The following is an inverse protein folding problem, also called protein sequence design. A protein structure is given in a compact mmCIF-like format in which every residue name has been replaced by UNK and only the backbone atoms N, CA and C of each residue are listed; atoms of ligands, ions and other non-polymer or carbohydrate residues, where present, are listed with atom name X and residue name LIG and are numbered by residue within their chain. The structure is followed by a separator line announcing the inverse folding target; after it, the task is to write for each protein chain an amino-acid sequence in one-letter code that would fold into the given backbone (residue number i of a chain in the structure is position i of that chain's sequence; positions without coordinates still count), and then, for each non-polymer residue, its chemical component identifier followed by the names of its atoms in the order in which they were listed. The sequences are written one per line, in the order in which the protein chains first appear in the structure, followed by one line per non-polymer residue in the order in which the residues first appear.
data_IF_663620109604
#
_entry.id   IF_663620109604
#
_cell.length_a   1.000
_cell.length_b   1.000
_cell.length_c   1.000
_cell.angle_alpha   90.00
_cell.angle_beta   90.00
_cell.angle_gamma   90.00
#
_symmetry.space_group_name_H-M   'P 1'
#
loop_
_entity.id
_entity.type
_entity.pdbx_description
1 polymer ?
#
# COMPACT_ATOMS: atom_id res chain seq x y z
N UNK A 1 10.68 -0.57 24.95
CA UNK A 1 9.38 0.22 24.66
C UNK A 1 9.17 0.37 23.02
N UNK A 2 8.41 -0.79 21.91
CA UNK A 2 8.14 -0.76 21.14
C UNK A 2 7.15 -0.86 20.16
N UNK A 3 6.11 0.02 21.12
CA UNK A 3 5.00 0.85 20.98
C UNK A 3 4.48 2.06 20.28
N UNK A 4 5.30 2.78 20.11
CA UNK A 4 5.35 4.21 19.79
C UNK A 4 5.38 4.21 17.92
N UNK A 5 6.00 3.49 17.42
CA UNK A 5 6.80 3.77 16.07
C UNK A 5 5.14 3.06 15.28
N UNK A 6 5.03 1.77 15.45
CA UNK A 6 3.78 1.31 15.19
C UNK A 6 2.49 1.70 15.04
N UNK A 7 2.14 2.45 16.15
CA UNK A 7 0.94 2.65 16.12
C UNK A 7 0.75 4.30 15.55
N UNK A 8 1.75 4.93 15.04
CA UNK A 8 1.95 6.21 13.76
C UNK A 8 2.24 5.27 12.78
N UNK A 9 2.56 3.87 12.34
CA UNK A 9 2.67 3.68 11.06
C UNK A 9 1.51 3.53 10.73
N UNK A 10 1.00 2.46 11.64
CA UNK A 10 -0.92 2.25 11.54
C UNK A 10 -1.80 3.12 10.79
N UNK A 11 -1.85 4.00 11.49
CA UNK A 11 -2.41 5.54 11.97
C UNK A 11 -1.93 6.27 10.20
N UNK A 12 -1.39 6.05 9.75
CA UNK A 12 -0.36 6.30 8.39
C UNK A 12 -0.98 5.77 7.33
N UNK A 13 -0.66 4.70 7.52
CA UNK A 13 -1.33 3.89 6.20
C UNK A 13 -2.85 3.65 6.38
N UNK A 14 -3.97 3.94 7.92
CA UNK A 14 -5.15 4.20 7.27
C UNK A 14 -5.18 5.27 7.09
N UNK A 15 -5.24 6.57 7.05
CA UNK A 15 -5.42 7.96 6.56
C UNK A 15 -5.13 7.95 4.97
N UNK A 16 -3.82 7.37 4.35
CA UNK A 16 -3.23 7.02 3.42
C UNK A 16 -4.59 6.55 2.58
N UNK A 17 -5.36 5.18 2.90
CA UNK A 17 -6.01 4.47 2.35
C UNK A 17 -7.32 5.43 2.21
N UNK A 18 -8.03 5.65 3.41
CA UNK A 18 -8.94 7.04 3.13
C UNK A 18 -8.76 7.67 2.28
N UNK A 19 -7.56 8.82 2.16
CA UNK A 19 -7.09 9.65 1.11
C UNK A 19 -7.23 9.07 -0.27
N UNK A 20 -6.91 7.96 -0.69
CA UNK A 20 -6.83 7.04 -1.64
C UNK A 20 -8.67 6.74 -2.22
N UNK A 21 -9.13 6.12 -1.06
CA UNK A 21 -10.68 5.82 -1.21
C UNK A 21 -11.27 6.92 -1.74
N UNK A 22 -11.06 8.37 -1.20
CA UNK A 22 -11.67 9.61 -1.95
C UNK A 22 -11.46 10.12 -3.03
N UNK A 23 -10.24 10.09 -3.22
CA UNK A 23 -9.46 10.38 -4.36
C UNK A 23 -10.51 9.46 -5.67
N UNK A 24 -10.02 8.35 -5.61
CA UNK A 24 -10.41 7.48 -6.68
C UNK A 24 -12.03 7.26 -6.92
N UNK A 25 -12.33 7.86 -7.64
CA UNK A 25 -13.93 7.19 -8.07
C UNK A 25 -14.15 5.96 -8.76
N UNK A 26 -14.69 5.29 -7.79
CA UNK A 26 -15.19 3.89 -8.17
C UNK A 26 -15.37 3.75 -9.36
N UNK A 27 -16.39 4.69 -10.27
CA UNK A 27 -17.29 4.32 -11.51
C UNK A 27 -15.96 4.69 -12.63
N UNK A 28 -15.32 5.75 -12.76
CA UNK A 28 -14.08 5.48 -13.47
C UNK A 28 -12.36 5.07 -13.00
N UNK A 29 -12.69 3.94 -12.00
CA UNK A 29 -11.23 3.25 -12.32
C UNK A 29 -11.55 2.52 -11.09
N UNK A 30 -12.67 1.04 -11.41
CA UNK A 30 -13.27 0.51 -10.68
C UNK A 30 -11.87 -0.39 -10.00
N UNK A 31 -10.87 -1.10 -11.06
CA UNK A 31 -10.17 -2.02 -10.70
C UNK A 31 -8.95 -1.09 -9.81
N UNK A 32 -8.49 0.09 -9.40
CA UNK A 32 -8.10 0.82 -8.62
C UNK A 32 -8.87 1.02 -7.24
N UNK A 33 -10.22 1.41 -6.98
CA UNK A 33 -11.40 1.43 -6.02
C UNK A 33 -11.16 0.09 -5.45
N UNK A 34 -11.22 -1.13 -6.66
CA UNK A 34 -11.34 -2.52 -5.86
C UNK A 34 -9.88 -2.64 -4.60
N UNK A 35 -8.55 -2.47 -5.21
CA UNK A 35 -7.68 -3.08 -4.81
C UNK A 35 -7.29 -1.60 -3.23
N UNK A 36 -7.66 -0.53 -3.53
CA UNK A 36 -7.59 0.32 -2.05
C UNK A 36 -8.44 -0.43 -0.98
N UNK A 37 -9.60 -0.51 -1.47
CA UNK A 37 -10.80 -1.07 -0.50
C UNK A 37 -10.50 -2.46 0.27
N UNK A 38 -10.01 -3.30 -0.92
CA UNK A 38 -8.91 -4.76 -0.09
C UNK A 38 -8.36 -4.52 0.16
N UNK A 39 -7.10 -3.16 0.40
CA UNK A 39 -6.11 -2.63 1.67
C UNK A 39 -6.70 -2.34 2.87
N UNK A 40 -7.81 -1.45 2.69
CA UNK A 40 -8.42 -1.46 3.71
C UNK A 40 -8.87 -2.80 4.71
N UNK A 41 -9.87 -4.06 4.09
CA UNK A 41 -9.90 -4.34 4.59
C UNK A 41 -9.38 -5.67 5.15
N UNK A 42 -7.95 -5.57 4.54
CA UNK A 42 -6.44 -6.38 4.51
C UNK A 42 -5.64 -5.70 6.03
N UNK A 43 -5.51 -4.07 6.19
CA UNK A 43 -5.29 -3.47 7.08
C UNK A 43 -5.75 -3.78 8.69
N UNK A 44 -7.05 -4.57 8.69
CA UNK A 44 -7.75 -4.73 9.89
C UNK A 44 -6.80 -6.21 10.42
N UNK A 45 -6.15 -6.74 9.66
CA UNK A 45 -5.26 -8.28 10.10
C UNK A 45 -4.21 -8.22 9.81
N UNK A 46 -4.01 -7.49 9.22
CA UNK A 46 -2.46 -7.66 8.78
C UNK A 46 -1.52 -6.33 8.90
N UNK A 47 -0.40 -6.39 8.95
CA UNK A 47 0.81 -5.42 9.31
C UNK A 47 0.62 -4.41 8.45
N UNK A 48 0.57 -3.07 8.96
CA UNK A 48 0.67 -1.79 7.82
C UNK A 48 1.95 -1.83 6.50
N UNK A 49 3.00 -2.27 6.62
CA UNK A 49 4.36 -2.09 6.19
C UNK A 49 3.94 -3.94 4.98
N UNK A 50 3.04 -4.54 5.12
CA UNK A 50 2.21 -5.26 4.20
C UNK A 50 1.31 -5.19 3.27
N UNK A 51 0.28 -4.30 3.88
CA UNK A 51 -0.66 -3.63 3.69
C UNK A 51 -0.20 -2.67 2.44
N UNK A 52 0.83 -2.04 2.99
CA UNK A 52 1.68 -0.75 1.47
C UNK A 52 2.36 -1.40 0.46
N UNK A 53 3.08 -2.69 0.91
CA UNK A 53 3.84 -3.29 -0.31
C UNK A 53 2.85 -3.82 -1.00
N UNK A 54 2.06 -4.41 -0.27
CA UNK A 54 0.74 -5.22 -1.49
C UNK A 54 0.09 -4.45 -2.27
N UNK A 55 -0.66 -3.22 -2.13
CA UNK A 55 -1.50 -2.03 -2.82
C UNK A 55 -0.33 -1.46 -3.60
N UNK A 56 0.85 -0.99 -3.19
CA UNK A 56 1.75 -0.47 -3.98
C UNK A 56 2.16 -1.08 -5.07
N UNK A 57 2.48 -2.31 -5.47
CA UNK A 57 2.41 -3.69 -6.11
C UNK A 57 1.27 -3.94 -7.11
N UNK A 58 0.09 -3.93 -6.11
CA UNK A 58 -0.73 -4.22 -7.26
C UNK A 58 -0.82 -3.11 -8.24
N UNK A 59 -1.02 -1.63 -7.84
CA UNK A 59 -1.75 -0.61 -8.10
C UNK A 59 -0.73 -0.81 -9.01
N UNK A 60 0.97 -1.11 -9.17
CA UNK A 60 1.78 -0.48 -10.26
C UNK A 60 1.97 -1.74 -10.97
N UNK A 61 1.46 -2.87 -11.05
CA UNK A 61 0.99 -3.93 -12.07
C UNK A 61 -0.17 -3.34 -12.95
N UNK A 62 -1.67 -3.00 -12.45
CA UNK A 62 -2.56 -2.19 -12.80
C UNK A 62 -1.99 -1.46 -13.88
N UNK A 63 -0.86 -0.51 -13.24
CA UNK A 63 -0.55 1.11 -13.98
C UNK A 63 0.10 0.15 -14.88
N UNK A 64 1.19 -0.79 -15.39
CA UNK A 64 1.92 -1.47 -16.08
C UNK A 64 0.98 -2.16 -17.48
N UNK A 65 -0.41 -2.75 -16.81
CA UNK A 65 -1.20 -3.49 -17.73
C UNK A 65 -1.98 -2.21 -18.62
N UNK A 66 -2.57 -1.49 -17.82
CA UNK A 66 -2.93 -0.09 -18.66
C UNK A 66 -3.14 1.05 -17.63
N UNK A 67 -2.28 2.48 -18.14
CA UNK A 67 -1.54 3.06 -17.49
C UNK A 67 -2.86 4.36 -16.98
N UNK A 68 -3.99 3.86 -18.12
CA UNK A 68 -5.06 4.79 -17.20
C UNK A 68 -5.99 4.22 -16.79
N UNK A 69 -5.80 3.32 -16.27
CA UNK A 69 -6.83 2.55 -15.07
C UNK A 69 -6.06 3.26 -13.53
N UNK A 70 -5.30 3.69 -13.43
CA UNK A 70 -4.71 4.56 -12.20
C UNK A 70 -4.51 6.02 -12.15
N UNK A 71 -5.88 6.33 -11.52
CA UNK A 71 -5.76 7.58 -11.21
C UNK A 71 -4.64 7.99 -10.96
N UNK A 72 -4.05 9.97 -11.24
CA UNK A 72 -2.92 10.48 -11.07
C UNK A 72 -3.19 11.34 -10.10
N UNK A 73 -4.45 12.04 -9.58
CA UNK A 73 -4.28 11.89 -8.40
C UNK A 73 -4.58 11.56 -7.40
N UNK A 74 -3.85 10.04 -7.06
CA UNK A 74 -3.41 9.34 -5.87
C UNK A 74 -2.03 8.90 -6.16
N UNK A 75 -1.13 9.65 -7.03
CA UNK A 75 0.85 9.82 -7.19
C UNK A 75 0.95 9.96 -6.02
N UNK A 76 0.39 11.31 -4.85
CA UNK A 76 1.01 11.29 -4.38
C UNK A 76 1.45 10.72 -3.30
N UNK A 77 -0.34 9.71 -2.49
CA UNK A 77 0.07 8.53 -2.17
C UNK A 77 0.50 7.62 -2.18
N UNK A 78 0.57 7.11 -3.43
CA UNK A 78 1.41 6.15 -3.60
C UNK A 78 3.01 6.29 -3.49
N UNK A 79 3.36 7.65 -3.99
CA UNK A 79 4.92 7.69 -3.21
C UNK A 79 5.17 7.78 -1.85
N UNK A 80 3.83 8.33 -1.15
CA UNK A 80 4.05 7.75 0.78
C UNK A 80 3.98 6.57 0.79
N UNK A 81 3.14 5.96 0.07
CA UNK A 81 3.77 4.13 0.51
C UNK A 81 4.73 3.67 0.05
N UNK A 82 5.27 4.00 -1.13
CA UNK A 82 6.50 3.83 -1.19
C UNK A 82 7.76 4.21 -0.53
N UNK A 83 7.54 5.33 0.16
CA UNK A 83 8.63 5.83 1.37
C UNK A 83 8.38 4.94 2.64
N UNK A 84 7.17 4.73 2.88
CA UNK A 84 6.69 3.88 3.86
C UNK A 84 7.61 2.03 3.53
N UNK A 85 7.31 2.17 2.71
CA UNK A 85 7.97 0.55 2.20
C UNK A 85 9.41 0.70 2.62
N UNK A 86 10.25 1.38 2.26
CA UNK A 86 11.51 1.85 2.18
C UNK A 86 12.53 1.88 3.33
N UNK A 87 11.68 3.37 4.30
CA UNK A 87 11.81 3.34 5.82
C UNK A 87 11.79 1.59 6.01
N UNK A 88 10.48 1.00 6.12
CA UNK A 88 10.43 -0.13 6.63
C UNK A 88 11.63 -0.91 6.18
N UNK A 89 12.14 -1.14 5.33
CA UNK A 89 13.24 -1.62 4.10
C UNK A 89 14.43 -1.40 4.76
N UNK A 90 14.86 -0.51 5.04
CA UNK A 90 16.14 0.07 5.55
C UNK A 90 16.38 -0.30 6.97
N UNK A 91 15.39 -0.31 7.83
CA UNK A 91 15.34 -0.49 9.31
C UNK A 91 15.24 -1.87 9.72
N UNK A 92 14.57 -2.85 8.75
CA UNK A 92 14.13 -4.39 9.14
C UNK A 92 15.20 -5.40 8.79
N UNK A 93 15.88 -4.65 7.47
CA UNK A 93 17.03 -5.85 6.78
C UNK A 93 18.64 -5.38 7.14
N UNK A 94 18.66 -5.20 8.73
CA UNK A 94 19.60 -4.61 9.29
C UNK A 94 20.08 -6.03 10.65
N UNK A 95 18.88 -6.48 11.06
CA UNK A 95 19.00 -7.51 12.45
C UNK A 95 17.91 -8.72 12.00
N UNK A 96 17.70 -9.35 10.30
CA UNK A 96 17.28 -10.64 10.47
C UNK A 96 17.55 -10.97 9.06
N UNK A 97 18.20 -11.82 8.07
CA UNK A 97 17.79 -12.61 7.05
C UNK A 97 16.46 -12.02 6.03
N UNK A 98 17.03 -11.85 4.85
CA UNK A 98 15.86 -11.35 4.23
C UNK A 98 15.52 -12.30 3.51
N UNK A 99 14.15 -12.36 3.93
CA UNK A 99 13.35 -13.70 3.09
C UNK A 99 12.16 -12.24 2.39
N UNK A 100 12.57 -12.50 0.96
CA UNK A 100 11.36 -11.32 0.16
C UNK A 100 9.99 -11.89 0.11
N UNK A 101 9.31 -10.68 0.65
CA UNK A 101 8.14 -10.87 0.50
C UNK A 101 7.59 -10.91 -1.06
N UNK A 102 8.02 -11.92 -1.71
CA UNK A 102 7.39 -11.93 -2.98
C UNK A 102 6.34 -13.05 -2.82
N UNK A 103 5.26 -13.02 -2.25
CA UNK A 103 3.92 -14.10 -2.40
C UNK A 103 2.61 -12.94 -2.65
N UNK A 104 2.35 -12.58 -4.04
CA UNK A 104 1.29 -13.59 -4.65
C UNK A 104 0.02 -12.92 -4.57
N UNK A 105 -0.61 -11.77 -5.27
CA UNK A 105 -1.73 -11.97 -6.02
C UNK A 105 -1.47 -12.28 -7.63
N UNK A 106 -1.63 -14.09 -7.35
CA UNK A 106 -1.68 -13.74 -8.55
C UNK A 106 -3.11 -13.55 -9.37
N UNK A 107 -3.65 -13.19 -10.48
CA UNK A 107 -5.18 -12.96 -11.04
C UNK A 107 -5.26 -13.88 -11.61
#
# INVERSE_FOLDING_TARGET
MFGFGVKQLDKQIDELLETMSRKIDGADYPEAAKLVSMAKADHQQQLPQTVASKLSNSLYFLKLSDATKVPSEISIELTALRRIINKGGAGYVANGGGQSLTAQYHL
#
